data_IF_658545106695
#
_entry.id   IF_658545106695
#
_cell.length_a   1.000
_cell.length_b   1.000
_cell.length_c   1.000
_cell.angle_alpha   90.00
_cell.angle_beta   90.00
_cell.angle_gamma   90.00
#
_symmetry.space_group_name_H-M   'P 1'
#
loop_
_entity.id
_entity.type
_entity.pdbx_description
1 polymer ?
#
# COMPACT_ATOMS: atom_id res chain seq x y z
N UNK A 1 14.90 -2.24 7.67
CA UNK A 1 14.91 -2.63 6.44
C UNK A 1 16.51 -3.08 6.61
N UNK A 2 16.69 -4.38 6.10
CA UNK A 2 18.11 -5.35 6.14
C UNK A 2 19.37 -4.27 5.63
N UNK A 3 20.50 -4.54 6.42
CA UNK A 3 21.37 -3.99 6.83
C UNK A 3 22.27 -4.36 5.10
N UNK A 4 22.16 -5.06 4.91
CA UNK A 4 22.42 -5.19 3.57
C UNK A 4 22.09 -4.50 2.36
N UNK A 5 21.08 -4.50 2.30
CA UNK A 5 19.83 -3.62 1.50
C UNK A 5 20.05 -1.73 1.76
N UNK A 6 20.01 -1.28 2.71
CA UNK A 6 20.14 -0.30 3.02
C UNK A 6 22.03 0.36 2.58
N UNK A 7 22.97 -0.44 2.39
CA UNK A 7 24.10 0.13 2.61
C UNK A 7 24.52 -0.24 0.73
N UNK A 8 23.26 -0.54 -0.27
CA UNK A 8 23.57 -0.80 -1.40
C UNK A 8 23.11 0.52 -1.73
N UNK A 9 21.45 0.61 -1.17
CA UNK A 9 20.65 2.09 -1.62
C UNK A 9 21.59 3.49 -1.21
N UNK A 10 22.54 3.35 -0.14
CA UNK A 10 23.27 4.75 0.10
C UNK A 10 24.56 4.18 -0.43
N UNK A 11 25.48 3.35 -0.99
CA UNK A 11 26.14 3.66 -1.80
C UNK A 11 25.78 3.58 -3.61
N UNK A 12 24.66 4.29 -3.73
CA UNK A 12 24.25 3.98 -5.27
C UNK A 12 24.06 2.50 -6.30
N UNK A 13 23.92 1.69 -5.31
CA UNK A 13 23.06 0.19 -5.79
C UNK A 13 21.64 0.10 -5.82
N UNK A 14 21.29 1.26 -5.95
CA UNK A 14 19.23 1.19 -5.79
C UNK A 14 19.10 -0.56 -6.76
N UNK A 15 19.53 -0.24 -7.59
CA UNK A 15 18.87 -1.12 -8.86
C UNK A 15 18.92 -2.84 -8.24
N UNK A 16 20.73 -3.14 -7.99
CA UNK A 16 20.81 -3.85 -7.53
C UNK A 16 20.22 -4.55 -6.23
N UNK A 17 20.12 -3.66 -5.42
CA UNK A 17 19.45 -3.52 -3.57
C UNK A 17 17.51 -4.30 -4.72
N UNK A 18 17.36 -3.52 -5.65
CA UNK A 18 15.37 -3.86 -6.24
C UNK A 18 15.82 -5.47 -6.61
N UNK A 19 16.64 -5.64 -7.16
CA UNK A 19 16.67 -7.12 -8.04
C UNK A 19 16.83 -7.93 -6.87
N UNK A 20 18.01 -8.02 -5.37
CA UNK A 20 18.21 -8.49 -4.48
C UNK A 20 16.69 -8.54 -3.87
N UNK A 21 15.89 -7.68 -3.83
CA UNK A 21 14.55 -8.06 -3.36
C UNK A 21 13.76 -8.79 -4.00
N UNK A 22 13.92 -8.65 -5.22
CA UNK A 22 12.33 -9.45 -6.13
C UNK A 22 13.10 -11.24 -6.27
N UNK A 23 14.33 -11.09 -6.51
CA UNK A 23 15.00 -12.23 -6.82
C UNK A 23 15.57 -13.11 -5.76
N UNK A 24 15.91 -12.36 -4.93
CA UNK A 24 16.63 -12.93 -3.39
C UNK A 24 18.24 -13.20 -3.90
N UNK A 25 19.05 -14.10 -2.49
CA UNK A 25 20.27 -13.76 -2.62
C UNK A 25 20.87 -14.46 -3.39
N UNK A 26 19.71 -15.66 -3.68
CA UNK A 26 20.64 -16.99 -4.73
C UNK A 26 20.75 -16.50 -6.08
N UNK A 27 19.98 -15.62 -6.77
CA UNK A 27 20.34 -14.95 -7.66
C UNK A 27 21.58 -14.60 -7.71
N UNK A 28 21.86 -13.29 -6.74
CA UNK A 28 22.97 -12.69 -6.60
C UNK A 28 23.84 -13.06 -6.69
N UNK A 29 24.07 -14.39 -6.41
CA UNK A 29 25.11 -15.56 -6.01
C UNK A 29 25.04 -16.30 -7.53
N UNK A 30 24.29 -16.59 -8.04
CA UNK A 30 24.18 -16.80 -9.24
C UNK A 30 24.66 -15.95 -10.43
N UNK A 31 24.49 -15.05 -10.25
CA UNK A 31 24.64 -13.58 -11.49
C UNK A 31 26.32 -13.36 -11.00
N UNK A 32 26.54 -13.15 -9.73
CA UNK A 32 27.89 -12.45 -9.17
C UNK A 32 28.91 -13.22 -8.67
N UNK A 33 28.63 -14.64 -8.61
CA UNK A 33 29.17 -15.49 -7.55
C UNK A 33 29.60 -14.90 -6.24
N UNK A 34 29.08 -14.14 -5.86
CA UNK A 34 29.12 -13.71 -4.39
C UNK A 34 28.57 -14.35 -3.21
N UNK A 35 28.72 -15.18 -1.83
CA UNK A 35 27.57 -15.52 -1.17
C UNK A 35 27.12 -14.30 -0.27
N UNK A 36 26.14 -13.73 -0.57
CA UNK A 36 26.03 -12.33 0.08
C UNK A 36 24.88 -12.48 1.42
N UNK A 37 24.98 -12.06 2.59
CA UNK A 37 24.43 -12.14 3.79
C UNK A 37 23.36 -10.88 3.93
N UNK A 38 22.22 -11.24 3.71
CA UNK A 38 21.44 -10.03 3.80
C UNK A 38 21.37 -9.23 5.33
N UNK A 39 21.63 -9.85 6.20
CA UNK A 39 21.74 -9.73 7.81
C UNK A 39 23.43 -8.59 7.94
N UNK A 40 24.22 -8.97 7.11
CA UNK A 40 25.75 -8.21 7.56
C UNK A 40 25.20 -6.94 6.66
N UNK A 41 26.49 -5.73 7.04
CA UNK A 41 26.63 -4.71 5.95
C UNK A 41 27.78 -5.83 4.25
N UNK A 42 27.96 -5.28 3.75
CA UNK A 42 28.71 -5.97 2.47
C UNK A 42 30.34 -5.19 2.93
N UNK A 43 30.69 -5.87 2.66
CA UNK A 43 32.13 -5.22 2.49
C UNK A 43 32.91 -4.19 1.49
N UNK A 44 33.92 -3.48 1.68
CA UNK A 44 34.09 -2.70 0.45
C UNK A 44 34.40 -3.41 -0.97
N UNK A 45 34.87 -4.69 -1.03
CA UNK A 45 35.36 -5.56 -1.90
C UNK A 45 33.97 -5.69 -2.65
N UNK A 46 32.99 -6.49 -1.94
CA UNK A 46 31.85 -6.74 -2.28
C UNK A 46 30.69 -5.51 -3.11
N UNK A 47 30.85 -4.46 -2.60
CA UNK A 47 30.31 -3.16 -3.28
C UNK A 47 31.18 -2.86 -4.60
N UNK A 48 32.38 -2.92 -4.57
CA UNK A 48 33.13 -2.45 -5.89
C UNK A 48 32.68 -4.12 -7.13
N UNK A 49 32.32 -4.96 -6.56
CA UNK A 49 32.29 -5.86 -7.06
C UNK A 49 30.84 -6.17 -7.96
N UNK A 50 29.73 -5.54 -7.00
CA UNK A 50 28.65 -5.15 -7.35
C UNK A 50 28.06 -3.97 -8.00
N UNK A 51 28.83 -3.31 -7.50
CA UNK A 51 29.11 -1.78 -8.87
C UNK A 51 29.20 -2.08 -10.22
N UNK A 52 30.40 -2.96 -10.29
CA UNK A 52 30.47 -3.54 -11.88
C UNK A 52 29.49 -4.42 -12.26
N UNK A 53 29.32 -5.12 -11.61
CA UNK A 53 27.74 -6.18 -12.37
C UNK A 53 26.94 -4.82 -12.22
N UNK A 54 26.25 -3.84 -11.48
CA UNK A 54 25.30 -3.30 -11.77
C UNK A 54 25.96 -2.24 -13.00
N UNK A 55 27.23 -2.03 -13.59
CA UNK A 55 27.50 -1.23 -14.90
C UNK A 55 27.11 -1.93 -16.28
N UNK A 56 27.67 -3.76 -15.97
CA UNK A 56 27.47 -4.21 -16.88
C UNK A 56 26.25 -5.01 -16.86
N UNK A 57 25.21 -5.01 -16.30
CA UNK A 57 23.95 -5.61 -16.46
C UNK A 57 22.59 -4.55 -16.24
N UNK A 58 22.79 -3.22 -16.37
CA UNK A 58 22.51 -2.23 -15.95
C UNK A 58 20.56 -2.25 -17.00
N UNK A 59 20.72 -2.98 -18.14
CA UNK A 59 19.82 -3.01 -18.97
C UNK A 59 19.07 -4.14 -18.03
N UNK A 60 19.34 -5.20 -17.75
CA UNK A 60 18.67 -6.26 -17.16
C UNK A 60 18.21 -6.02 -15.88
N UNK A 61 19.25 -5.02 -14.90
CA UNK A 61 18.61 -4.80 -13.90
C UNK A 61 17.47 -3.77 -13.94
N UNK A 62 17.08 -2.76 -14.87
CA UNK A 62 16.16 -1.66 -15.09
C UNK A 62 15.30 -2.79 -15.85
N UNK A 63 15.64 -3.87 -16.46
CA UNK A 63 13.92 -4.42 -16.77
C UNK A 63 13.45 -5.20 -15.54
N UNK A 64 14.14 -5.17 -14.72
CA UNK A 64 13.72 -6.11 -13.28
C UNK A 64 12.90 -5.23 -13.19
N UNK A 65 13.78 -3.53 -12.53
CA UNK A 65 12.54 -2.75 -12.25
C UNK A 65 11.24 -2.79 -12.84
N UNK A 66 11.43 -2.02 -14.21
CA UNK A 66 10.20 -2.29 -14.70
C UNK A 66 8.98 -3.16 -14.86
N UNK A 67 9.69 -4.10 -14.67
CA UNK A 67 8.63 -5.37 -14.38
C UNK A 67 7.74 -5.54 -12.98
N UNK A 68 8.84 -5.22 -12.08
CA UNK A 68 8.02 -5.06 -10.66
C UNK A 68 7.18 -3.86 -10.68
N UNK A 69 7.50 -2.38 -11.14
CA UNK A 69 7.10 -1.58 -11.60
C UNK A 69 5.91 -1.40 -12.41
N UNK A 70 5.38 -2.64 -13.21
CA UNK A 70 4.34 -2.72 -13.55
C UNK A 70 3.24 -3.30 -13.38
N UNK A 71 4.63 -4.55 -12.61
CA UNK A 71 3.21 -5.81 -11.78
C UNK A 71 2.26 -4.67 -10.22
N UNK A 72 3.11 -4.23 -10.29
CA UNK A 72 2.57 -2.75 -9.06
C UNK A 72 1.52 -2.22 -9.14
N UNK A 73 1.66 -1.33 -11.03
CA UNK A 73 0.50 -0.92 -11.28
C UNK A 73 -0.55 -1.60 -11.85
N UNK A 74 -0.42 -2.28 -12.07
CA UNK A 74 -1.80 -3.40 -12.23
C UNK A 74 -2.46 -3.69 -11.24
N UNK A 75 -1.84 -4.27 -10.51
CA UNK A 75 -2.33 -4.90 -8.90
C UNK A 75 -2.95 -3.25 -8.35
N UNK A 76 -2.62 -1.95 -8.52
CA UNK A 76 -3.29 -0.81 -8.43
C UNK A 76 -4.39 -0.37 -9.18
N UNK A 77 -4.67 -0.67 -10.48
CA UNK A 77 -5.44 -0.74 -11.34
C UNK A 77 -6.74 -1.87 -10.98
N UNK A 78 -6.33 -3.10 -10.45
CA UNK A 78 -7.27 -4.02 -10.37
C UNK A 78 -7.84 -3.45 -8.86
N UNK A 79 -7.32 -3.32 -8.13
CA UNK A 79 -8.07 -2.53 -7.07
C UNK A 79 -9.06 -1.14 -7.25
N UNK A 80 -8.56 -0.29 -7.64
CA UNK A 80 -9.52 0.64 -8.23
C UNK A 80 -10.89 0.33 -9.16
N UNK A 81 -10.22 -1.10 -10.10
CA UNK A 81 -11.33 -1.22 -10.69
C UNK A 81 -12.35 -2.44 -9.94
N UNK A 82 -12.17 -2.83 -8.47
CA UNK A 82 -13.17 -3.96 -7.66
C UNK A 82 -13.43 -2.61 -7.22
N UNK A 83 -13.17 -1.54 -6.28
CA UNK A 83 -13.90 -0.47 -5.92
C UNK A 83 -15.25 0.30 -6.80
N UNK A 84 -14.54 0.42 -8.12
CA UNK A 84 -15.11 1.21 -9.07
C UNK A 84 -16.54 0.13 -9.87
N UNK A 85 -16.43 -1.11 -9.27
CA UNK A 85 -17.42 -1.80 -9.95
C UNK A 85 -18.31 -1.70 -8.86
N UNK A 86 -17.85 -1.88 -7.34
CA UNK A 86 -18.79 -1.90 -6.43
C UNK A 86 -19.78 -0.68 -6.56
N UNK A 87 -19.46 0.59 -6.94
CA UNK A 87 -19.59 1.74 -6.88
C UNK A 87 -20.53 1.82 -8.05
N UNK A 88 -20.07 1.45 -9.36
CA UNK A 88 -20.86 1.26 -10.49
C UNK A 88 -22.32 0.16 -10.13
N UNK A 89 -22.48 -0.67 -9.26
CA UNK A 89 -23.37 -1.54 -8.95
C UNK A 89 -24.15 -0.62 -7.79
N UNK A 90 -23.93 0.24 -6.94
CA UNK A 90 -24.73 1.07 -6.44
C UNK A 90 -25.51 1.95 -7.04
N UNK A 91 -24.52 2.68 -8.40
CA UNK A 91 -25.48 3.34 -9.35
C UNK A 91 -26.69 3.38 -10.11
N UNK A 92 -26.29 1.99 -10.47
CA UNK A 92 -27.17 0.78 -11.44
C UNK A 92 -28.20 0.22 -10.13
N UNK A 93 -28.00 -0.20 -9.48
CA UNK A 93 -29.22 -0.28 -8.19
C UNK A 93 -30.10 1.08 -7.75
N UNK A 94 -29.18 2.38 -7.67
CA UNK A 94 -30.02 3.01 -7.06
C UNK A 94 -30.79 3.78 -8.80
N UNK A 95 -30.47 3.95 -9.93
CA UNK A 95 -31.12 4.56 -11.34
C UNK A 95 -32.14 3.06 -11.49
N UNK A 96 -32.29 2.26 -10.89
CA UNK A 96 -33.10 0.79 -11.53
C UNK A 96 -34.75 0.98 -10.84
N UNK A 97 -35.55 1.17 -12.02
CA UNK A 97 -36.61 1.35 -11.22
C UNK A 97 -37.34 0.38 -11.28
N UNK A 98 -36.88 -0.75 -11.10
CA UNK A 98 -37.12 -2.02 -10.08
C UNK A 98 -36.72 -2.16 -9.11
N UNK A 99 -35.57 -1.66 -8.80
CA UNK A 99 -34.91 -1.84 -7.29
C UNK A 99 -36.11 -1.46 -6.44
N UNK A 100 -36.01 -1.91 -5.14
CA UNK A 100 -37.07 -1.81 -4.00
C UNK A 100 -36.19 -0.50 -3.10
N UNK A 101 -36.84 0.38 -2.91
CA UNK A 101 -36.79 1.54 -2.10
C UNK A 101 -35.17 1.20 -0.93
N UNK A 102 -35.35 0.27 -0.32
CA UNK A 102 -34.93 -0.37 0.97
C UNK A 102 -33.33 -0.53 -0.18
N UNK A 103 -33.18 -1.39 -1.03
CA UNK A 103 -31.86 -1.46 -1.82
C UNK A 103 -31.53 -0.17 -2.69
N UNK A 104 -31.54 0.90 -2.69
CA UNK A 104 -31.17 1.82 -3.26
C UNK A 104 -30.71 2.92 -2.14
N UNK A 105 -30.68 2.60 -0.56
CA UNK A 105 -30.64 3.39 0.37
C UNK A 105 -29.95 2.58 1.31
N UNK A 106 -29.65 1.32 1.51
CA UNK A 106 -29.10 0.36 2.22
C UNK A 106 -27.81 0.75 2.58
N UNK A 107 -27.43 0.55 1.50
CA UNK A 107 -25.40 1.10 1.66
C UNK A 107 -25.12 2.65 2.26
N UNK A 108 -25.76 3.53 1.51
CA UNK A 108 -25.31 4.83 2.33
C UNK A 108 -25.79 4.95 3.76
N UNK A 109 -26.86 4.28 4.01
CA UNK A 109 -27.64 4.22 5.56
C UNK A 109 -26.21 3.79 6.16
N UNK A 110 -26.14 2.21 5.91
CA UNK A 110 -25.24 1.74 6.61
C UNK A 110 -23.95 2.52 6.82
N UNK A 111 -23.10 2.80 5.93
CA UNK A 111 -22.35 3.81 6.11
C UNK A 111 -22.32 4.81 7.08
N UNK A 112 -23.30 5.51 7.15
CA UNK A 112 -24.00 6.80 7.76
C UNK A 112 -23.70 6.19 9.38
N UNK A 113 -24.53 5.23 9.54
CA UNK A 113 -24.35 3.89 10.85
C UNK A 113 -23.36 3.97 11.20
N UNK A 114 -22.72 3.50 10.62
CA UNK A 114 -21.24 3.02 11.20
C UNK A 114 -20.07 4.24 11.53
N UNK A 115 -20.34 5.09 10.43
CA UNK A 115 -19.58 6.61 10.89
C UNK A 115 -20.06 7.10 12.40
N UNK A 116 -21.25 7.47 12.44
CA UNK A 116 -22.07 7.54 13.43
C UNK A 116 -22.02 7.30 14.84
N UNK A 117 -21.71 6.20 14.99
CA UNK A 117 -21.52 4.98 15.90
C UNK A 117 -20.30 4.82 16.10
N UNK A 118 -19.30 4.90 15.07
CA UNK A 118 -17.66 5.46 15.76
C UNK A 118 -17.50 6.37 16.17
N UNK A 119 -17.83 7.30 15.39
CA UNK A 119 -17.65 9.12 16.53
C UNK A 119 -18.36 9.11 17.71
N UNK A 120 -19.92 8.23 18.05
CA UNK A 120 -19.99 8.09 19.40
C UNK A 120 -19.24 7.57 20.17
N UNK A 121 -18.67 6.41 19.61
CA UNK A 121 -17.82 5.92 20.61
C UNK A 121 -16.54 6.57 21.25
N UNK A 122 -16.26 7.58 20.40
CA UNK A 122 -14.78 8.05 20.17
C UNK A 122 -15.39 9.19 21.27
N UNK A 123 -16.13 10.02 21.35
CA UNK A 123 -16.74 10.88 21.82
C UNK A 123 -16.86 10.32 23.02
N UNK A 124 -17.80 9.09 23.24
CA UNK A 124 -18.40 8.39 24.95
C UNK A 124 -16.56 7.75 25.52
N UNK A 125 -15.48 7.90 24.62
CA UNK A 125 -14.46 6.96 25.33
C UNK A 125 -13.57 8.35 25.32
N UNK A 126 -13.66 9.46 25.14
CA UNK A 126 -12.99 10.83 25.48
C UNK A 126 -13.94 11.76 26.50
N UNK A 127 -14.60 11.48 26.60
CA UNK A 127 -15.44 12.31 27.35
C UNK A 127 -16.40 11.70 28.60
N UNK A 128 -16.04 10.27 28.60
CA UNK A 128 -16.41 10.09 30.30
C UNK A 128 -15.57 10.68 31.04
N UNK A 129 -16.58 10.64 32.16
CA UNK A 129 -15.68 10.64 33.38
C UNK A 129 -14.70 9.52 34.47
N UNK A 130 -15.35 8.56 33.96
CA UNK A 130 -14.90 7.10 34.18
C UNK A 130 -13.61 7.26 33.63
N UNK A 131 -12.46 6.77 34.52
CA UNK A 131 -11.11 6.27 33.79
C UNK A 131 -11.64 5.02 33.81
N UNK A 132 -11.08 4.87 32.27
CA UNK A 132 -10.98 3.15 31.45
C UNK A 132 -10.14 2.37 32.29
N UNK A 133 -10.78 1.38 32.69
CA UNK A 133 -9.93 0.69 33.71
C UNK A 133 -8.35 -0.06 33.21
N UNK A 134 -7.56 -0.42 33.58
CA UNK A 134 -6.30 -0.05 32.89
C UNK A 134 -6.21 -1.49 32.72
N UNK A 135 -6.39 -2.79 32.80
CA UNK A 135 -6.69 -3.77 32.41
C UNK A 135 -7.52 -3.95 30.88
N UNK A 136 -8.54 -3.17 30.63
CA UNK A 136 -9.13 -2.66 29.65
C UNK A 136 -8.34 -1.87 28.55
N UNK A 137 -7.31 -1.39 28.95
CA UNK A 137 -6.68 0.11 28.36
C UNK A 137 -6.61 -0.28 26.77
N UNK A 138 -5.63 -1.77 26.70
CA UNK A 138 -5.17 -1.98 25.51
C UNK A 138 -6.16 -2.53 24.21
N UNK A 139 -7.12 -3.94 25.03
CA UNK A 139 -8.28 -3.84 24.18
C UNK A 139 -9.24 -2.61 23.39
N UNK A 140 -8.89 -1.58 24.69
CA UNK A 140 -9.94 0.00 24.02
C UNK A 140 -8.92 0.43 22.71
N UNK A 141 -8.08 0.51 23.11
CA UNK A 141 -6.91 1.06 22.09
C UNK A 141 -6.93 0.33 20.70
N UNK A 142 -6.94 -0.85 20.83
CA UNK A 142 -6.79 -1.43 19.33
C UNK A 142 -8.63 -1.80 18.89
N UNK A 143 -9.78 -2.03 19.96
CA UNK A 143 -11.00 -2.03 19.03
C UNK A 143 -11.08 -0.36 18.35
N UNK A 144 -10.73 0.80 18.83
CA UNK A 144 -10.62 1.99 18.51
C UNK A 144 -9.53 2.37 17.47
N UNK A 145 -8.52 1.36 17.21
CA UNK A 145 -7.65 1.07 16.26
C UNK A 145 -8.06 0.53 14.62
N UNK A 146 -9.03 -0.49 15.14
CA UNK A 146 -9.94 -1.12 14.16
C UNK A 146 -10.85 -0.23 13.67
N UNK A 147 -11.61 0.15 14.60
CA UNK A 147 -13.18 1.11 13.89
C UNK A 147 -12.27 2.62 13.10
N UNK A 148 -10.94 2.90 13.62
CA UNK A 148 -10.27 4.10 12.78
C UNK A 148 -10.29 3.68 11.26
N UNK A 149 -9.49 2.53 11.13
CA UNK A 149 -9.82 1.59 10.02
C UNK A 149 -10.64 1.57 9.50
N UNK A 150 -11.74 0.86 9.94
CA UNK A 150 -12.96 1.43 9.46
C UNK A 150 -13.77 2.11 8.74
N UNK A 151 -13.86 3.57 9.73
CA UNK A 151 -13.74 4.64 9.08
C UNK A 151 -13.23 5.32 7.98
N UNK A 152 -11.99 4.73 7.99
CA UNK A 152 -10.85 5.34 6.97
C UNK A 152 -11.77 4.27 5.20
N UNK A 153 -11.81 3.51 5.72
CA UNK A 153 -12.25 2.41 4.29
C UNK A 153 -13.53 2.87 4.40
N UNK A 154 -14.92 3.28 4.66
CA UNK A 154 -15.89 3.97 3.97
C UNK A 154 -15.84 5.08 3.89
N UNK A 155 -14.84 5.99 3.93
CA UNK A 155 -14.41 7.32 3.58
C UNK A 155 -13.69 7.30 2.46
N UNK A 156 -12.69 6.51 2.07
CA UNK A 156 -12.31 5.83 1.07
C UNK A 156 -13.49 5.34 -0.24
N UNK A 157 -14.22 5.09 -0.07
CA UNK A 157 -15.29 4.16 -0.52
C UNK A 157 -15.95 5.21 -1.39
N UNK A 158 -16.63 6.19 -0.83
CA UNK A 158 -17.44 7.53 -0.83
C UNK A 158 -16.71 8.32 -1.47
N UNK A 159 -15.48 9.00 -0.89
CA UNK A 159 -14.62 10.22 -1.35
C UNK A 159 -13.57 9.81 -2.57
N UNK A 160 -13.13 8.43 -2.48
CA UNK A 160 -12.16 8.26 -3.08
C UNK A 160 -10.34 8.18 -2.56
N UNK A 161 -9.34 7.45 -2.96
CA UNK A 161 -8.39 7.52 -1.41
C UNK A 161 -7.38 8.90 -2.48
N UNK A 162 -6.84 9.22 -1.23
CA UNK A 162 -5.84 10.45 -1.97
C UNK A 162 -4.47 9.89 -3.21
N UNK A 163 -4.54 8.41 -3.19
CA UNK A 163 -3.47 8.18 -3.93
C UNK A 163 -4.15 8.53 -5.52
N UNK A 164 -5.25 8.06 -5.53
CA UNK A 164 -6.17 8.48 -7.14
C UNK A 164 -6.16 9.81 -7.69
N UNK A 165 -5.74 10.87 -6.67
CA UNK A 165 -5.55 12.08 -7.21
C UNK A 165 -3.65 11.83 -7.42
N UNK A 166 -2.84 11.64 -7.12
CA UNK A 166 -1.39 11.83 -7.15
C UNK A 166 -1.27 10.93 -8.65
N UNK A 167 -2.01 9.80 -8.73
CA UNK A 167 -1.91 9.22 -9.98
C UNK A 167 -2.65 9.66 -11.58
N UNK A 168 -3.60 10.44 -11.27
CA UNK A 168 -3.70 11.23 -12.38
C UNK A 168 -2.78 12.69 -12.32
N UNK A 169 -2.38 12.89 -11.39
CA UNK A 169 -1.73 14.48 -11.73
C UNK A 169 -0.05 13.63 -12.38
N UNK A 170 0.45 12.49 -12.23
CA UNK A 170 1.67 12.06 -12.24
C UNK A 170 1.16 11.35 -14.09
N UNK A 171 0.16 10.70 -14.25
CA UNK A 171 -0.23 10.58 -15.88
C UNK A 171 -0.74 12.38 -16.61
N UNK A 172 -1.18 12.62 -16.07
CA UNK A 172 -1.04 14.52 -16.49
C UNK A 172 0.25 14.99 -16.97
N UNK A 173 1.38 15.14 -15.68
CA UNK A 173 2.87 15.00 -16.07
C UNK A 173 3.54 14.71 -17.21
N UNK A 174 3.18 13.61 -17.05
CA UNK A 174 3.57 12.70 -18.31
C UNK A 174 3.23 12.73 -19.69
N UNK A 175 2.10 13.75 -19.67
CA UNK A 175 1.67 13.44 -21.13
C UNK A 175 2.16 15.73 -21.73
N UNK A 176 3.16 15.55 -20.46
CA UNK A 176 3.05 17.66 -20.82
C UNK A 176 5.11 17.75 -20.74
N UNK A 177 5.77 16.22 -20.89
CA UNK A 177 6.91 16.18 -21.62
C UNK A 177 6.69 16.00 -22.78
#
# INVERSE_FOLDING_TARGET
MLPFIASLIQSGLGLVANAAMEKGTSWIKEKTGLDVNLQAQPSAEELTHLKQFMLEHEEELQRIQLERDHISADLFKAVIADVGDARKREVDIANSDKAPMLNKVITPILALVLLLLTFLLFGVVMFSENPVEASRKDLLVYVLGVLSAIATQVVAYYFGSSVGSKDKDEKLAGMVK
#
